data_IF_737123329365
#
_entry.id   IF_737123329365
#
_cell.length_a   1.000
_cell.length_b   1.000
_cell.length_c   1.000
_cell.angle_alpha   90.00
_cell.angle_beta   90.00
_cell.angle_gamma   90.00
#
_symmetry.space_group_name_H-M   'P 1'
#
loop_
_entity.id
_entity.type
_entity.pdbx_description
1 polymer ?
#
# COMPACT_ATOMS: atom_id res chain seq x y z
N UNK A 1 12.72 16.25 6.92
CA UNK A 1 12.94 15.27 7.74
C UNK A 1 14.03 14.79 7.30
N UNK A 2 15.13 13.91 7.94
CA UNK A 2 16.22 13.34 7.46
C UNK A 2 15.44 12.22 6.42
N UNK A 3 14.32 11.74 6.58
CA UNK A 3 13.62 10.80 5.75
C UNK A 3 13.35 11.16 4.09
N UNK A 4 12.68 12.36 4.92
CA UNK A 4 12.54 13.46 2.97
C UNK A 4 13.61 13.49 2.53
N UNK A 5 14.43 13.89 2.97
CA UNK A 5 16.21 14.24 2.20
C UNK A 5 16.34 12.87 1.62
N UNK A 6 16.61 11.76 2.43
CA UNK A 6 16.60 10.54 1.33
C UNK A 6 15.76 9.93 0.25
N UNK A 7 14.50 10.59 0.56
CA UNK A 7 13.58 9.78 -0.52
C UNK A 7 13.56 10.77 -1.64
N UNK A 8 13.97 12.04 -1.79
CA UNK A 8 14.04 13.16 -2.75
C UNK A 8 15.54 12.88 -3.30
N UNK A 9 16.91 12.04 -2.93
CA UNK A 9 18.00 11.93 -3.07
C UNK A 9 17.54 10.51 -3.81
N UNK A 10 16.77 9.85 -4.08
CA UNK A 10 16.28 8.65 -4.77
C UNK A 10 16.74 7.38 -3.89
N UNK A 11 16.48 7.52 -2.26
CA UNK A 11 16.86 5.94 -1.14
C UNK A 11 15.63 5.66 -1.07
N UNK A 12 15.50 4.51 -0.46
CA UNK A 12 14.72 3.80 0.15
C UNK A 12 14.29 3.92 1.83
N UNK A 13 13.15 3.99 2.30
CA UNK A 13 12.65 4.18 3.35
C UNK A 13 11.50 3.12 3.60
N UNK A 14 12.55 2.69 5.06
CA UNK A 14 10.81 2.05 5.36
C UNK A 14 10.39 2.78 6.54
N UNK A 15 8.86 2.74 6.74
CA UNK A 15 8.19 3.35 7.32
C UNK A 15 7.19 2.78 7.91
N UNK A 16 7.00 3.13 9.64
CA UNK A 16 6.23 2.51 10.49
C UNK A 16 5.01 2.76 9.91
N UNK A 17 4.18 2.03 9.54
CA UNK A 17 2.78 2.34 9.19
C UNK A 17 1.54 1.36 10.32
N UNK A 18 0.04 1.66 9.99
CA UNK A 18 -0.87 1.31 11.11
C UNK A 18 -0.55 -0.27 11.30
N UNK A 19 -0.45 -1.08 10.44
CA UNK A 19 -0.73 -2.49 10.17
C UNK A 19 0.90 -3.26 9.92
N UNK A 20 1.93 -2.86 9.89
CA UNK A 20 2.92 -3.11 9.43
C UNK A 20 3.53 -2.02 8.90
N UNK A 21 5.04 -2.31 8.45
CA UNK A 21 5.94 -1.49 7.92
C UNK A 21 5.85 -1.35 6.22
N UNK A 22 6.51 -0.01 5.89
CA UNK A 22 6.38 0.09 4.11
C UNK A 22 7.53 0.14 4.14
N UNK A 23 8.21 -0.20 2.63
CA UNK A 23 9.19 0.26 1.64
C UNK A 23 8.49 1.23 0.98
N UNK A 24 9.30 2.56 1.01
CA UNK A 24 8.93 3.64 0.37
C UNK A 24 10.10 4.35 -0.53
N UNK A 25 9.91 4.85 -1.54
CA UNK A 25 10.64 5.78 -2.15
C UNK A 25 10.13 6.69 -3.41
N UNK A 26 10.37 7.78 -3.98
CA UNK A 26 10.14 8.29 -5.01
C UNK A 26 9.52 7.54 -6.42
N UNK A 27 8.06 7.50 -6.61
CA UNK A 27 7.37 6.44 -7.53
C UNK A 27 7.89 7.07 -8.88
N UNK A 28 8.42 8.64 -9.14
CA UNK A 28 9.00 9.16 -10.33
C UNK A 28 9.98 8.79 -10.37
N UNK A 29 11.01 8.50 -9.71
CA UNK A 29 12.73 8.14 -9.88
C UNK A 29 12.43 6.16 -10.57
N UNK A 30 13.03 6.31 -11.69
CA UNK A 30 12.70 4.95 -12.27
C UNK A 30 14.31 4.17 -11.78
N UNK A 31 15.58 4.61 -11.21
CA UNK A 31 16.38 3.95 -10.48
C UNK A 31 15.72 3.72 -9.18
N UNK A 32 14.93 4.81 -8.47
CA UNK A 32 14.87 4.34 -7.22
C UNK A 32 13.48 3.00 -6.96
N UNK A 33 12.67 3.14 -8.08
CA UNK A 33 11.58 1.92 -8.37
C UNK A 33 12.79 0.46 -8.63
N UNK A 34 13.71 0.23 -9.59
CA UNK A 34 14.46 -0.92 -10.00
C UNK A 34 15.05 -1.09 -8.55
N UNK A 35 15.53 -0.34 -8.31
CA UNK A 35 16.57 -0.35 -7.06
C UNK A 35 16.01 -1.48 -5.87
N UNK A 36 14.55 -0.83 -5.67
CA UNK A 36 13.94 -1.70 -4.45
C UNK A 36 12.98 -2.62 -4.94
N UNK A 37 12.95 -2.51 -6.40
CA UNK A 37 12.20 -4.02 -6.99
C UNK A 37 13.57 -5.17 -6.69
N UNK A 38 15.20 -5.24 -7.15
CA UNK A 38 15.62 -5.81 -6.82
C UNK A 38 16.04 -5.96 -5.54
N UNK A 39 16.43 -5.14 -4.75
CA UNK A 39 16.62 -5.23 -3.14
C UNK A 39 14.89 -6.51 -2.55
N UNK A 40 13.94 -5.82 -2.90
CA UNK A 40 13.21 -6.80 -2.57
C UNK A 40 12.65 -7.99 -3.21
N UNK A 41 13.39 -8.04 -4.07
CA UNK A 41 12.81 -9.65 -4.89
C UNK A 41 11.79 -9.48 -5.72
N UNK A 42 11.46 -8.78 -6.25
CA UNK A 42 9.98 -8.30 -6.54
C UNK A 42 10.08 -7.48 -8.09
N UNK A 43 10.24 -8.56 -8.93
CA UNK A 43 10.42 -8.45 -10.24
C UNK A 43 9.18 -7.61 -10.85
N UNK A 44 8.10 -8.28 -11.13
CA UNK A 44 6.75 -8.18 -12.11
C UNK A 44 5.48 -7.72 -11.20
N UNK A 45 5.40 -8.20 -9.78
CA UNK A 45 4.08 -7.70 -8.57
C UNK A 45 3.93 -5.65 -8.96
N UNK A 46 2.88 -5.69 -9.09
CA UNK A 46 2.41 -4.28 -9.08
C UNK A 46 3.00 -3.38 -7.44
N UNK A 47 3.17 -2.01 -8.09
CA UNK A 47 3.33 -1.66 -6.38
C UNK A 47 2.54 -0.07 -6.31
N UNK A 48 2.13 -0.48 -5.10
CA UNK A 48 0.89 0.68 -5.16
C UNK A 48 1.87 2.24 -4.77
N UNK A 49 1.09 3.29 -5.23
CA UNK A 49 1.78 4.58 -5.21
C UNK A 49 0.82 5.41 -4.11
N UNK A 50 1.40 6.13 -3.38
CA UNK A 50 0.77 7.05 -2.46
C UNK A 50 0.71 8.75 -2.87
N UNK A 51 -0.18 9.46 -3.45
CA UNK A 51 -0.08 10.45 -4.23
C UNK A 51 -0.50 11.87 -3.35
N UNK A 52 0.04 12.67 -2.68
CA UNK A 52 -0.07 13.87 -1.94
C UNK A 52 -1.55 14.52 -2.45
N UNK A 53 -2.17 14.31 -3.34
CA UNK A 53 -3.48 14.73 -3.02
C UNK A 53 -4.23 14.09 -4.30
N UNK A 54 -5.94 14.00 -4.63
CA UNK A 54 -6.16 13.45 -5.93
C UNK A 54 -6.77 14.44 -6.79
N UNK A 55 -6.05 15.40 -7.18
CA UNK A 55 -6.45 16.42 -7.78
C UNK A 55 -5.62 15.75 -9.47
N UNK A 56 -7.04 16.20 -10.57
CA UNK A 56 -6.71 15.75 -11.81
C UNK A 56 -6.58 13.89 -11.84
N UNK A 57 -7.47 13.43 -10.85
CA UNK A 57 -8.06 12.00 -10.38
C UNK A 57 -9.65 11.85 -11.10
N UNK A 58 -9.86 10.70 -11.92
CA UNK A 58 -11.55 11.20 -11.65
C UNK A 58 -12.36 11.51 -10.84
N UNK A 59 -13.25 12.08 -10.44
CA UNK A 59 -14.42 12.19 -9.45
C UNK A 59 -14.60 10.49 -8.72
N UNK A 60 -14.92 10.38 -9.63
CA UNK A 60 -15.37 8.58 -8.96
C UNK A 60 -14.54 7.88 -8.22
N UNK A 61 -13.26 8.10 -8.69
CA UNK A 61 -12.03 7.69 -8.08
C UNK A 61 -11.91 8.28 -6.79
N UNK A 62 -11.59 9.86 -7.09
CA UNK A 62 -11.25 10.45 -6.04
C UNK A 62 -12.31 10.28 -4.92
N UNK A 63 -13.22 10.13 -5.02
CA UNK A 63 -14.94 9.31 -3.43
C UNK A 63 -14.28 8.03 -2.96
N UNK A 64 -13.99 7.16 -3.82
CA UNK A 64 -12.98 6.44 -3.08
C UNK A 64 -12.18 6.50 -2.38
N UNK A 65 -10.84 7.12 -2.98
CA UNK A 65 -9.66 7.44 -2.10
C UNK A 65 -9.71 8.59 -1.16
N UNK A 66 -10.85 9.11 -0.81
CA UNK A 66 -11.54 9.81 0.09
C UNK A 66 -12.43 9.45 1.42
N UNK A 67 -12.83 7.83 1.01
CA UNK A 67 -13.35 7.51 1.88
C UNK A 67 -12.42 7.02 3.31
N UNK A 68 -13.31 7.23 4.54
CA UNK A 68 -12.26 6.57 6.07
C UNK A 68 -11.42 5.27 5.61
N UNK A 69 -12.12 4.13 4.90
CA UNK A 69 -11.46 3.17 4.34
C UNK A 69 -10.03 3.43 3.75
N UNK A 70 -9.79 4.55 3.06
CA UNK A 70 -8.59 5.17 2.57
C UNK A 70 -8.12 3.72 1.52
N UNK A 71 -8.74 3.26 0.53
CA UNK A 71 -8.36 2.07 0.04
C UNK A 71 -7.56 2.38 -0.83
N UNK A 72 -6.61 1.33 -1.54
CA UNK A 72 -5.75 1.64 -2.80
C UNK A 72 -6.82 1.47 -4.22
N UNK A 73 -6.86 2.43 -5.30
CA UNK A 73 -7.59 2.21 -5.86
C UNK A 73 -7.11 2.36 -6.95
N UNK A 74 -7.71 1.11 -7.91
CA UNK A 74 -6.84 0.86 -9.60
C UNK A 74 -7.12 1.98 -10.19
N UNK A 75 -6.26 2.78 -11.15
CA UNK A 75 -6.71 4.20 -11.97
C UNK A 75 -6.35 3.45 -13.32
N UNK A 76 -6.61 3.74 -14.19
CA UNK A 76 -5.55 3.97 -15.60
C UNK A 76 -4.68 4.44 -15.60
N UNK A 77 -3.65 3.95 -15.86
CA UNK A 77 -1.82 4.61 -16.56
C UNK A 77 -2.18 6.29 -16.89
N UNK A 78 -3.24 6.15 -18.29
CA UNK A 78 -3.59 7.44 -19.32
C UNK A 78 -4.07 8.76 -17.92
N UNK A 79 -4.75 8.49 -17.17
CA UNK A 79 -5.23 9.49 -16.12
C UNK A 79 -4.10 10.08 -14.94
N UNK A 80 -2.88 9.10 -15.27
CA UNK A 80 -2.12 9.72 -14.11
C UNK A 80 -0.34 8.99 -15.02
N UNK A 81 -0.08 10.54 -15.49
CA UNK A 81 1.09 10.55 -16.75
C UNK A 81 2.71 10.66 -15.45
N UNK A 82 3.58 10.25 -15.93
CA UNK A 82 5.01 10.24 -15.68
C UNK A 82 5.04 9.33 -14.47
N UNK A 83 4.66 8.19 -14.54
CA UNK A 83 5.19 7.21 -13.80
C UNK A 83 5.97 5.96 -14.50
N UNK A 84 6.94 5.79 -14.47
CA UNK A 84 7.59 4.44 -14.84
C UNK A 84 7.24 3.10 -14.96
N UNK A 85 7.00 2.42 -16.31
CA UNK A 85 7.03 1.07 -16.09
C UNK A 85 7.11 0.51 -15.41
N UNK A 86 8.13 0.37 -14.83
CA UNK A 86 8.44 -0.31 -13.49
C UNK A 86 7.39 -0.31 -12.18
N UNK A 87 6.62 0.64 -12.25
CA UNK A 87 5.66 1.06 -11.20
C UNK A 87 4.26 -0.16 -11.32
N UNK A 88 4.27 -0.21 -12.33
CA UNK A 88 3.23 -2.10 -12.95
C UNK A 88 3.49 -2.21 -14.20
N UNK A 89 4.36 -2.95 -14.47
CA UNK A 89 4.92 -3.95 -15.45
C UNK A 89 3.84 -4.58 -16.78
N UNK A 90 3.70 -4.20 -17.22
CA UNK A 90 3.00 -4.88 -18.32
C UNK A 90 0.98 -4.81 -18.07
N UNK A 91 0.66 -3.75 -17.28
CA UNK A 91 -0.90 -3.47 -16.67
C UNK A 91 -0.83 -1.89 -17.34
N UNK A 92 -2.25 -1.81 -17.52
CA UNK A 92 -2.75 -0.74 -18.21
C UNK A 92 -3.28 0.08 -16.69
N UNK A 93 -3.61 -0.28 -15.73
CA UNK A 93 -3.48 0.45 -14.29
C UNK A 93 -2.20 0.60 -13.33
N UNK A 94 -2.39 1.32 -12.61
CA UNK A 94 -1.60 1.59 -11.51
C UNK A 94 -2.47 1.76 -9.95
N UNK A 95 -2.65 1.17 -8.72
CA UNK A 95 -3.25 1.24 -7.18
C UNK A 95 -2.43 2.65 -6.70
N UNK A 96 -3.04 3.63 -6.29
CA UNK A 96 -3.04 4.47 -5.92
C UNK A 96 -3.63 4.74 -4.43
N UNK A 97 -3.24 5.41 -3.53
CA UNK A 97 -3.57 5.71 -2.60
C UNK A 97 -3.45 7.19 -1.70
N UNK A 98 -4.33 7.24 -0.97
CA UNK A 98 -4.12 8.65 -0.51
C UNK A 98 -3.28 8.22 1.12
N UNK A 99 -2.92 9.54 1.96
CA UNK A 99 -2.04 9.07 3.19
C UNK A 99 -3.39 8.75 4.48
N UNK A 100 -3.46 7.86 4.58
CA UNK A 100 -4.57 6.81 5.65
C UNK A 100 -4.13 7.40 7.18
N UNK A 101 -2.71 8.09 7.80
CA UNK A 101 -2.70 8.45 9.78
C UNK A 101 -1.56 9.51 9.17
N UNK A 102 -1.45 9.98 10.46
CA UNK A 102 -0.98 11.46 10.57
C UNK A 102 0.52 11.57 10.07
N UNK A 103 1.58 10.15 10.07
CA UNK A 103 3.27 9.92 9.60
C UNK A 103 3.03 10.15 8.44
N UNK A 104 2.18 9.83 7.82
CA UNK A 104 1.60 9.65 5.87
C UNK A 104 1.19 11.21 5.78
N UNK A 105 0.62 11.69 6.21
CA UNK A 105 0.38 13.05 5.75
C UNK A 105 1.41 13.99 6.04
N UNK A 106 2.16 13.88 7.31
CA UNK A 106 3.04 14.85 7.13
C UNK A 106 4.66 14.17 6.49
N UNK A 107 4.73 13.52 5.90
CA UNK A 107 5.52 12.63 4.99
C UNK A 107 5.16 12.84 3.99
N UNK A 108 4.18 13.27 3.54
CA UNK A 108 3.63 13.65 1.94
C UNK A 108 3.45 15.62 1.74
N UNK A 109 3.23 15.92 3.21
CA UNK A 109 3.49 17.38 2.94
C UNK A 109 4.78 18.14 2.17
N UNK A 110 5.88 17.27 3.58
CA UNK A 110 7.39 17.66 3.57
C UNK A 110 7.95 17.06 2.06
N UNK A 111 7.13 15.95 1.48
CA UNK A 111 7.93 15.40 0.20
C UNK A 111 7.55 15.74 -0.94
N UNK A 112 6.38 16.58 -1.22
CA UNK A 112 5.42 16.82 -2.26
C UNK A 112 5.75 15.95 -3.43
N UNK A 113 6.13 14.67 -3.67
CA UNK A 113 5.80 14.07 -4.80
C UNK A 113 4.81 12.52 -4.21
N UNK A 114 4.77 12.14 -5.58
CA UNK A 114 4.24 10.58 -4.88
C UNK A 114 4.95 9.65 -4.62
N UNK A 115 4.81 8.57 -4.05
CA UNK A 115 5.98 7.51 -3.15
C UNK A 115 5.11 6.31 -3.47
N UNK A 116 5.87 5.24 -3.78
CA UNK A 116 5.91 3.59 -3.88
C UNK A 116 5.22 3.68 -2.63
N UNK A 117 4.69 2.59 -1.79
CA UNK A 117 3.99 2.21 -0.79
C UNK A 117 3.70 0.64 -1.07
N UNK A 118 4.61 -0.04 -0.83
CA UNK A 118 4.72 -1.55 -0.63
C UNK A 118 4.90 -2.08 0.86
N UNK A 119 4.65 -3.16 1.17
CA UNK A 119 4.71 -4.22 2.29
C UNK A 119 6.47 -3.77 2.61
N UNK A 120 6.41 -3.65 3.90
CA UNK A 120 7.99 -4.06 4.51
C UNK A 120 8.33 -5.17 5.25
N UNK A 121 8.73 -6.20 4.10
CA UNK A 121 8.75 -7.58 3.86
C UNK A 121 10.04 -7.89 2.49
N UNK A 122 10.60 -9.39 2.91
CA UNK A 122 11.15 -9.47 1.85
C UNK A 122 9.68 -10.25 0.56
N UNK A 123 10.15 -10.38 -0.31
CA UNK A 123 8.85 -11.27 -0.95
C UNK A 123 8.89 -12.64 -0.67
N UNK A 124 7.14 -13.27 0.04
CA UNK A 124 6.73 -13.97 0.20
C UNK A 124 6.68 -13.99 2.11
N UNK A 125 7.41 -12.87 2.35
CA UNK A 125 7.57 -13.45 4.09
C UNK A 125 6.26 -11.85 4.33
N UNK A 126 5.77 -12.57 5.95
CA UNK A 126 4.75 -11.68 6.43
C UNK A 126 5.63 -10.12 6.65
N UNK A 127 4.93 -8.86 6.62
CA UNK A 127 5.75 -8.02 7.34
C UNK A 127 5.68 -7.62 8.30
N UNK A 128 7.28 -6.93 8.81
CA UNK A 128 7.57 -6.49 10.41
C UNK A 128 6.52 -5.71 10.99
N UNK A 129 6.56 -5.98 12.01
CA UNK A 129 5.71 -5.52 13.09
C UNK A 129 6.43 -4.48 14.44
N UNK A 130 7.76 -5.00 14.60
CA UNK A 130 8.09 -4.22 15.84
C UNK A 130 9.32 -3.20 14.91
N UNK A 131 10.14 -2.24 15.42
CA UNK A 131 10.95 -1.95 15.32
C UNK A 131 12.23 -2.52 14.87
N UNK A 132 12.36 -3.38 15.72
CA UNK A 132 13.68 -4.18 15.60
C UNK A 132 13.51 -5.39 14.67
N UNK A 133 12.72 -5.95 14.17
CA UNK A 133 12.07 -6.95 13.05
C UNK A 133 12.34 -5.75 11.90
N UNK A 134 11.67 -4.74 12.12
CA UNK A 134 12.36 -4.04 10.51
C UNK A 134 13.89 -4.04 10.63
N UNK A 135 14.50 -3.35 11.79
CA UNK A 135 15.84 -3.53 11.33
C UNK A 135 16.28 -4.43 10.96
N UNK A 136 16.09 -5.69 11.82
CA UNK A 136 16.84 -6.98 11.42
C UNK A 136 16.48 -7.24 9.88
N UNK A 137 15.25 -7.12 9.33
CA UNK A 137 15.00 -8.08 8.38
C UNK A 137 14.73 -6.99 7.14
N UNK A 138 14.87 -5.89 6.94
CA UNK A 138 15.25 -4.51 6.10
C UNK A 138 15.59 -3.83 5.77
N UNK A 139 16.83 -4.27 6.92
CA UNK A 139 18.38 -3.31 6.35
C UNK A 139 19.19 -3.86 5.36
N UNK A 140 18.93 -4.75 4.81
CA UNK A 140 19.59 -4.88 3.34
C UNK A 140 18.70 -4.00 1.93
N UNK A 141 17.74 -3.93 2.68
CA UNK A 141 16.32 -3.24 1.61
C UNK A 141 16.44 -1.76 1.55
N UNK A 142 16.53 -1.34 2.83
CA UNK A 142 16.03 0.08 3.07
C UNK A 142 17.69 0.86 3.74
N UNK A 143 17.53 2.02 2.95
CA UNK A 143 18.01 2.78 3.03
C UNK A 143 18.11 3.96 4.85
N UNK A 144 17.46 3.87 5.24
CA UNK A 144 16.96 4.25 6.30
C UNK A 144 15.60 4.11 7.06
N UNK A 145 15.19 4.60 8.34
CA UNK A 145 14.07 3.87 9.06
C UNK A 145 13.04 5.41 9.38
N UNK A 146 12.13 5.12 9.25
CA UNK A 146 11.18 6.72 9.74
C UNK A 146 10.17 5.50 10.81
N UNK A 147 10.75 5.43 12.38
CA UNK A 147 10.24 4.76 13.43
C UNK A 147 9.21 5.60 14.38
N UNK A 148 8.49 4.90 15.02
CA UNK A 148 7.92 5.74 15.59
C UNK A 148 7.57 4.40 17.28
N UNK A 149 7.15 4.97 18.59
CA UNK A 149 7.34 3.97 19.65
C UNK A 149 5.58 3.78 19.94
N UNK A 150 4.39 3.69 18.80
CA UNK A 150 2.94 2.82 18.80
C UNK A 150 3.37 1.10 18.36
N UNK A 151 2.91 0.69 18.61
CA UNK A 151 2.79 -0.73 18.77
C UNK A 151 2.06 -1.26 17.49
N UNK A 152 2.41 -1.73 16.69
CA UNK A 152 1.48 -2.48 15.84
C UNK A 152 0.63 -4.11 16.22
N UNK A 153 -0.17 -4.19 16.93
CA UNK A 153 -1.33 -4.85 17.54
C UNK A 153 -1.72 -5.86 16.79
N UNK A 154 -2.15 -5.52 15.41
CA UNK A 154 -2.14 -6.29 14.19
C UNK A 154 -1.82 -5.95 13.17
N UNK A 155 -1.18 -7.06 11.99
CA UNK A 155 -0.55 -7.21 10.76
C UNK A 155 -2.02 -6.66 10.05
N UNK A 156 -2.16 -5.57 9.22
CA UNK A 156 -3.35 -5.52 8.27
C UNK A 156 -3.03 -4.79 6.76
N UNK A 157 -3.13 -5.47 6.32
CA UNK A 157 -3.35 -4.90 4.45
C UNK A 157 -3.82 -3.77 4.18
N UNK A 158 -3.91 -2.96 3.61
CA UNK A 158 -4.39 -1.67 2.77
C UNK A 158 -5.47 -2.64 1.79
N UNK A 159 -6.84 -2.47 2.28
CA UNK A 159 -8.28 -2.41 0.90
C UNK A 159 -7.75 -2.11 -0.73
N UNK A 160 -8.02 -2.94 -0.99
CA UNK A 160 -8.10 -2.85 -2.87
C UNK A 160 -9.35 -2.53 -3.48
N UNK A 161 -9.57 -1.80 -4.52
CA UNK A 161 -10.81 -1.61 -4.90
C UNK A 161 -10.06 -1.70 -6.70
N UNK A 162 -11.64 -1.89 -7.40
CA UNK A 162 -10.55 -1.46 -9.06
C UNK A 162 -12.17 -0.15 -8.70
N UNK A 163 -11.80 0.55 -10.08
CA UNK A 163 -12.46 2.32 -9.91
C UNK A 163 -14.06 1.96 -9.83
N UNK A 164 -15.04 1.71 -10.15
CA UNK A 164 -15.97 1.28 -9.87
C UNK A 164 -16.46 0.76 -9.03
N UNK A 165 -15.90 0.64 -8.08
CA UNK A 165 -15.14 0.23 -6.69
C UNK A 165 -16.10 -0.78 -5.93
N UNK A 166 -15.64 -1.87 -6.88
CA UNK A 166 -15.57 -3.29 -6.77
C UNK A 166 -14.38 -3.85 -5.77
N UNK A 167 -14.42 -4.28 -4.88
CA UNK A 167 -13.74 -5.19 -4.03
C UNK A 167 -12.68 -6.05 -4.24
N UNK A 168 -11.41 -5.60 -4.53
CA UNK A 168 -10.58 -7.09 -5.26
C UNK A 168 -9.70 -7.72 -3.64
N UNK A 169 -9.33 -6.84 -2.56
CA UNK A 169 -9.22 -7.28 -1.57
C UNK A 169 -9.58 -6.32 -0.21
N UNK A 170 -10.44 -7.51 0.37
CA UNK A 170 -11.06 -6.56 1.37
C UNK A 170 -10.25 -6.81 3.05
N UNK A 171 -9.73 -5.47 3.38
CA UNK A 171 -8.66 -5.59 4.43
C UNK A 171 -9.43 -4.00 5.32
N UNK A 172 -8.38 -3.17 5.37
CA UNK A 172 -8.31 -1.85 6.61
C UNK A 172 -9.69 -1.22 6.50
N UNK A 173 -10.13 -1.02 6.79
CA UNK A 173 -11.36 -0.31 6.99
C UNK A 173 -12.92 -0.42 6.36
N UNK A 174 -12.83 -2.19 6.56
CA UNK A 174 -13.75 -2.63 5.93
C UNK A 174 -14.11 -4.59 6.97
N UNK A 175 -12.60 -4.88 7.55
CA UNK A 175 -12.78 -6.01 8.29
C UNK A 175 -12.48 -5.34 9.55
N UNK A 176 -13.25 -5.76 11.01
CA UNK A 176 -13.99 -7.27 11.06
C UNK A 176 -15.50 -6.81 10.58
N UNK A 177 -16.11 -5.83 9.71
CA UNK A 177 -17.52 -5.60 9.93
C UNK A 177 -17.91 -7.05 9.13
N UNK A 178 -18.86 -7.04 8.99
CA UNK A 178 -19.77 -8.41 8.55
C UNK A 178 -20.49 -8.06 7.15
N UNK A 179 -19.97 -8.64 6.42
CA UNK A 179 -20.89 -8.50 4.90
C UNK A 179 -22.47 -8.84 4.90
N UNK A 180 -23.65 -7.55 4.80
CA UNK A 180 -25.01 -8.46 4.73
C UNK A 180 -24.89 -8.71 3.15
N UNK A 181 -25.64 -10.25 3.61
CA UNK A 181 -25.84 -11.47 2.10
C UNK A 181 -27.26 -10.37 1.76
N UNK A 182 -27.25 -10.38 0.70
CA UNK A 182 -28.75 -10.08 -0.47
C UNK A 182 -29.93 -11.63 0.02
N UNK A 183 -30.94 -10.55 -0.15
CA UNK A 183 -32.24 -10.84 0.08
C UNK A 183 -32.63 -12.48 -0.74
N UNK A 184 -33.14 -13.99 0.59
CA UNK A 184 -32.68 -15.51 -0.61
C UNK A 184 -31.69 -15.68 -0.01
N UNK A 185 -30.76 -15.30 0.86
CA UNK A 185 -29.40 -15.68 1.70
C UNK A 185 -30.25 -16.60 3.13
N UNK A 186 -30.98 -16.37 3.79
CA UNK A 186 -31.31 -16.45 5.17
C UNK A 186 -31.58 -17.38 5.77
N UNK A 187 -31.19 -19.12 4.60
CA UNK A 187 -30.94 -20.40 5.92
C UNK A 187 -29.75 -20.99 5.44
N UNK A 188 -28.88 -20.26 4.89
CA UNK A 188 -27.04 -20.84 4.02
C UNK A 188 -26.86 -21.37 5.91
N UNK A 189 -26.34 -22.64 5.40
CA UNK A 189 -25.67 -23.58 6.57
C UNK A 189 -24.41 -22.82 7.15
N UNK A 190 -24.12 -23.14 8.35
CA UNK A 190 -22.39 -22.52 8.68
C UNK A 190 -21.56 -23.28 7.66
N UNK A 191 -20.53 -22.32 6.80
CA UNK A 191 -19.53 -22.81 6.19
C UNK A 191 -18.62 -21.85 6.73
N UNK A 192 -17.28 -22.58 6.58
CA UNK A 192 -15.94 -22.08 6.49
C UNK A 192 -15.49 -22.08 4.86
N UNK A 193 -15.08 -21.47 4.76
CA UNK A 193 -14.04 -21.16 2.97
C UNK A 193 -12.88 -20.78 3.98
N UNK A 194 -12.16 -21.66 3.37
CA UNK A 194 -10.47 -20.89 3.49
C UNK A 194 -9.90 -20.89 2.12
N UNK A 195 -8.84 -19.41 2.36
CA UNK A 195 -8.68 -19.56 0.80
C UNK A 195 -7.10 -20.11 0.87
N UNK A 196 -6.07 -19.84 -0.36
CA UNK A 196 -4.67 -21.07 -0.44
C UNK A 196 -3.60 -20.16 -0.07
N UNK A 197 -3.65 -19.14 0.41
CA UNK A 197 -2.51 -18.48 1.09
C UNK A 197 -2.55 -17.64 2.16
N UNK A 198 -0.71 -16.59 2.35
CA UNK A 198 -1.06 -16.01 3.74
C UNK A 198 -2.38 -15.15 3.85
N UNK A 199 -3.06 -14.57 2.98
CA UNK A 199 -4.14 -13.74 2.77
C UNK A 199 -4.77 -14.30 3.07
N UNK A 200 -5.42 -15.04 3.54
CA UNK A 200 -6.94 -15.73 3.73
C UNK A 200 -7.88 -14.88 5.09
N UNK A 201 -8.82 -14.91 4.22
CA UNK A 201 -9.98 -14.45 5.43
C UNK A 201 -11.12 -15.66 5.49
N UNK A 202 -11.57 -15.76 6.72
CA UNK A 202 -12.83 -16.21 6.58
C UNK A 202 -13.85 -15.69 7.08
N UNK A 203 -15.05 -16.73 6.83
CA UNK A 203 -16.41 -15.87 7.41
C UNK A 203 -16.82 -17.04 8.15
#
# INVERSE_FOLDING_TARGET
SAAVVMLKSGGIVAVKGLGGFHLVCDARNPQAVATLRARKQRPAKPLAVMIPNADGVPEAIQTLLRSSAAPIVLTPKASLPGFPEGIAPGLDCIGIMLPANPLQHLLMMDCQRPLVMTSGNLSGRPPAMTNQQALDELGDIADGFLLHNRDILQRMDDSVMDRDGAMLRRARGYVPDAVTLPAGFDHIPAMLCTGSDMKNTFC
#
